data_IF_078379587532
#
_entry.id   IF_078379587532
#
_cell.length_a   1.000
_cell.length_b   1.000
_cell.length_c   1.000
_cell.angle_alpha   90.00
_cell.angle_beta   90.00
_cell.angle_gamma   90.00
#
_symmetry.space_group_name_H-M   'P 1'
#
loop_
_entity.id
_entity.type
_entity.pdbx_description
1 polymer ?
#
# COMPACT_ATOMS: atom_id res chain seq x y z
N UNK A 1 46.23 29.20 -13.90
CA UNK A 1 45.14 29.05 -14.25
C UNK A 1 44.42 27.43 -14.39
N UNK A 2 45.01 26.42 -13.44
CA UNK A 2 44.64 25.09 -13.63
C UNK A 2 43.94 24.36 -12.42
N UNK A 3 44.59 25.02 -11.21
CA UNK A 3 43.98 24.27 -9.79
C UNK A 3 42.56 24.29 -9.64
N UNK A 4 42.24 25.50 -10.18
CA UNK A 4 40.45 25.85 -9.59
C UNK A 4 39.76 24.75 -10.44
N UNK A 5 39.94 24.11 -12.04
CA UNK A 5 39.09 22.81 -12.42
C UNK A 5 38.76 21.81 -11.68
N UNK A 6 40.22 21.69 -11.18
CA UNK A 6 40.41 19.97 -10.64
C UNK A 6 39.55 20.29 -9.49
N UNK A 7 39.87 20.94 -8.60
CA UNK A 7 38.46 20.55 -7.42
C UNK A 7 36.71 20.76 -7.37
N UNK A 8 36.70 20.80 -8.75
CA UNK A 8 35.08 21.00 -9.15
C UNK A 8 34.34 19.77 -9.68
N UNK A 9 35.38 18.67 -9.92
CA UNK A 9 35.40 17.40 -10.44
C UNK A 9 35.12 16.48 -9.16
N UNK A 10 35.58 16.67 -7.88
CA UNK A 10 35.65 15.58 -6.63
C UNK A 10 34.62 16.41 -5.84
N UNK A 11 33.71 17.48 -5.90
CA UNK A 11 32.58 18.05 -5.39
C UNK A 11 31.61 17.30 -6.05
N UNK A 12 31.39 16.39 -6.24
CA UNK A 12 29.68 16.45 -6.89
C UNK A 12 28.76 16.84 -5.22
N UNK A 13 28.40 18.41 -5.11
CA UNK A 13 27.96 18.86 -4.14
C UNK A 13 27.09 18.26 -3.66
N UNK A 14 27.40 19.00 -1.99
CA UNK A 14 26.79 17.55 -0.84
C UNK A 14 24.53 18.06 -0.97
N UNK A 15 24.60 18.67 -1.88
CA UNK A 15 23.19 18.72 -2.59
C UNK A 15 22.82 18.40 -3.65
N UNK A 16 23.79 17.94 -4.43
CA UNK A 16 23.61 16.80 -5.81
C UNK A 16 23.43 15.43 -5.17
N UNK A 17 24.30 14.90 -3.74
CA UNK A 17 23.96 13.49 -3.35
C UNK A 17 22.57 13.94 -2.73
N UNK A 18 22.38 14.73 -2.04
CA UNK A 18 20.64 15.26 -1.66
C UNK A 18 19.77 14.68 -2.49
N UNK A 19 20.08 15.34 -3.30
CA UNK A 19 19.30 15.50 -4.50
C UNK A 19 18.59 13.86 -4.86
N UNK A 20 19.85 13.52 -5.40
CA UNK A 20 19.77 12.02 -5.61
C UNK A 20 19.67 10.95 -4.92
N UNK A 21 19.40 10.98 -3.77
CA UNK A 21 18.82 10.29 -2.45
C UNK A 21 17.56 10.35 -2.51
N UNK A 22 17.11 11.60 -2.43
CA UNK A 22 15.59 11.89 -2.60
C UNK A 22 14.70 11.17 -3.89
N UNK A 23 15.37 11.71 -4.74
CA UNK A 23 15.23 11.02 -6.11
C UNK A 23 15.00 9.50 -6.35
N UNK A 24 16.11 8.71 -5.14
CA UNK A 24 16.10 7.33 -5.34
C UNK A 24 14.65 6.85 -4.37
N UNK A 25 14.65 7.84 -2.68
CA UNK A 25 13.64 7.37 -2.31
C UNK A 25 11.97 7.75 -2.87
N UNK A 26 11.91 8.88 -3.52
CA UNK A 26 10.70 9.13 -4.60
C UNK A 26 10.42 7.76 -5.31
N UNK A 27 11.69 7.47 -6.22
CA UNK A 27 11.00 6.09 -6.64
C UNK A 27 11.45 5.30 -5.97
N UNK A 28 11.32 4.61 -5.03
CA UNK A 28 11.73 3.49 -3.99
C UNK A 28 9.87 3.37 -3.81
N UNK A 29 9.02 4.56 -3.24
CA UNK A 29 8.05 4.94 -2.80
C UNK A 29 6.83 5.08 -3.63
N UNK A 30 7.08 5.16 -5.10
CA UNK A 30 6.05 5.33 -5.95
C UNK A 30 6.02 3.88 -6.28
N UNK A 31 6.54 2.93 -6.58
CA UNK A 31 6.80 1.13 -6.89
C UNK A 31 5.92 0.57 -5.35
N UNK A 32 6.46 1.14 -4.36
CA UNK A 32 5.18 0.65 -3.14
C UNK A 32 4.05 1.03 -3.60
N UNK A 33 3.91 2.61 -3.76
CA UNK A 33 2.67 2.75 -3.87
C UNK A 33 1.74 2.35 -4.81
N UNK A 34 2.29 1.91 -6.23
CA UNK A 34 1.67 1.41 -7.24
C UNK A 34 1.49 -0.32 -7.05
N UNK A 35 2.00 -0.84 -6.73
CA UNK A 35 1.92 -2.03 -5.67
C UNK A 35 1.21 -1.94 -4.27
N UNK A 36 0.41 -1.15 -3.72
CA UNK A 36 -0.30 -0.77 -2.93
C UNK A 36 -1.92 -0.52 -3.56
N UNK A 37 -1.89 0.30 -4.79
CA UNK A 37 -2.59 0.26 -5.40
C UNK A 37 -3.15 -0.90 -5.68
N UNK A 38 -2.29 -2.19 -6.05
CA UNK A 38 -2.72 -3.27 -7.09
C UNK A 38 -3.40 -4.07 -6.33
N UNK A 39 -2.57 -4.23 -4.67
CA UNK A 39 -3.39 -5.36 -3.73
C UNK A 39 -4.80 -4.33 -3.41
N UNK A 40 -5.08 -3.12 -3.61
CA UNK A 40 -6.53 -2.60 -3.02
C UNK A 40 -7.18 -3.15 -4.01
N UNK A 41 -6.95 -3.13 -5.28
CA UNK A 41 -7.74 -3.05 -6.92
C UNK A 41 -8.14 -4.82 -6.21
N UNK A 42 -7.28 -5.71 -6.06
CA UNK A 42 -7.43 -7.05 -6.33
C UNK A 42 -8.20 -7.29 -5.02
N UNK A 43 -8.18 -6.46 -3.70
CA UNK A 43 -9.03 -7.03 -2.75
C UNK A 43 -10.62 -6.09 -2.86
N UNK A 44 -10.67 -5.10 -3.69
CA UNK A 44 -12.39 -4.72 -4.16
C UNK A 44 -12.91 -6.30 -4.97
N UNK A 45 -11.95 -6.67 -6.39
CA UNK A 45 -12.17 -7.68 -6.96
C UNK A 45 -12.34 -9.07 -6.91
N UNK A 46 -11.49 -9.33 -5.29
CA UNK A 46 -12.24 -10.63 -4.30
C UNK A 46 -13.20 -10.50 -3.83
N UNK A 47 -13.47 -9.66 -3.08
CA UNK A 47 -14.85 -9.44 -2.57
C UNK A 47 -16.29 -9.74 -3.80
N UNK A 48 -15.94 -8.93 -4.85
CA UNK A 48 -17.02 -8.96 -5.95
C UNK A 48 -17.07 -10.59 -6.63
N UNK A 49 -15.86 -10.90 -6.46
CA UNK A 49 -15.83 -12.40 -6.88
C UNK A 49 -16.16 -13.48 -6.10
N UNK A 50 -16.22 -13.42 -4.75
CA UNK A 50 -16.52 -13.96 -3.62
C UNK A 50 -18.13 -14.12 -3.76
N UNK A 51 -18.86 -12.85 -3.86
CA UNK A 51 -20.42 -12.67 -4.31
C UNK A 51 -20.35 -13.61 -5.31
N UNK A 52 -19.84 -13.38 -6.21
CA UNK A 52 -19.91 -13.90 -7.89
C UNK A 52 -20.31 -15.33 -7.87
N UNK A 53 -19.02 -15.75 -6.98
CA UNK A 53 -18.83 -16.97 -6.51
C UNK A 53 -20.28 -18.08 -6.08
N UNK A 54 -20.92 -17.08 -4.77
CA UNK A 54 -22.04 -17.29 -4.24
C UNK A 54 -23.34 -17.96 -5.12
N UNK A 55 -23.40 -16.66 -5.47
CA UNK A 55 -24.81 -17.05 -6.77
C UNK A 55 -24.51 -17.26 -7.84
N UNK A 56 -22.96 -17.21 -8.59
CA UNK A 56 -23.27 -18.26 -9.76
C UNK A 56 -22.72 -19.43 -9.76
N UNK A 57 -22.18 -19.75 -8.79
CA UNK A 57 -20.85 -21.48 -8.51
C UNK A 57 -21.86 -22.51 -7.92
N UNK A 58 -22.13 -21.61 -6.86
CA UNK A 58 -22.88 -22.63 -5.91
C UNK A 58 -24.70 -22.42 -5.41
N UNK A 59 -24.96 -21.92 -6.51
CA UNK A 59 -26.20 -21.23 -6.94
C UNK A 59 -27.24 -20.69 -5.97
N UNK A 60 -26.67 -20.33 -5.15
CA UNK A 60 -27.68 -19.72 -4.40
C UNK A 60 -28.46 -18.38 -3.82
N UNK A 61 -29.71 -18.28 -4.19
CA UNK A 61 -30.16 -16.94 -4.82
C UNK A 61 -31.37 -17.20 -3.18
N UNK A 62 -31.23 -16.11 -2.49
CA UNK A 62 -32.09 -15.72 -1.28
C UNK A 62 -31.79 -15.41 -0.13
N UNK A 63 -32.05 -15.80 1.26
CA UNK A 63 -31.74 -15.49 2.54
C UNK A 63 -30.18 -16.43 2.52
N UNK A 64 -29.12 -15.34 2.24
CA UNK A 64 -28.09 -16.28 2.35
C UNK A 64 -27.62 -16.22 3.86
N UNK A 65 -27.51 -17.62 4.53
CA UNK A 65 -27.11 -17.63 5.56
C UNK A 65 -25.56 -17.47 5.41
N UNK A 66 -24.36 -16.34 5.32
CA UNK A 66 -23.07 -16.53 5.29
C UNK A 66 -22.41 -16.77 6.27
N UNK A 67 -21.58 -17.70 6.33
CA UNK A 67 -20.86 -18.65 6.74
C UNK A 67 -19.87 -17.77 7.29
N UNK A 68 -19.26 -17.99 8.74
CA UNK A 68 -17.95 -16.99 9.75
C UNK A 68 -16.99 -16.75 8.36
N UNK A 69 -16.38 -17.62 8.13
CA UNK A 69 -15.17 -17.34 7.58
C UNK A 69 -15.29 -17.08 6.26
N UNK A 70 -16.45 -16.96 5.51
CA UNK A 70 -16.36 -15.91 4.67
C UNK A 70 -16.72 -14.32 4.94
N UNK A 71 -17.53 -14.23 5.82
CA UNK A 71 -17.61 -12.78 6.64
C UNK A 71 -15.99 -12.23 7.06
N UNK A 72 -14.86 -13.40 7.61
CA UNK A 72 -14.09 -12.64 8.03
C UNK A 72 -12.91 -12.52 6.81
N UNK A 73 -13.37 -13.19 5.83
CA UNK A 73 -12.27 -13.11 4.57
C UNK A 73 -13.21 -12.22 3.96
N UNK A 74 -14.09 -11.17 3.91
CA UNK A 74 -14.47 -10.01 3.48
C UNK A 74 -14.23 -9.15 4.11
N UNK A 75 -13.85 -9.21 5.77
CA UNK A 75 -13.19 -7.85 6.71
C UNK A 75 -11.94 -8.02 6.16
N UNK A 76 -11.22 -8.77 6.11
CA UNK A 76 -10.00 -8.63 5.91
C UNK A 76 -9.47 -8.31 4.34
N UNK A 77 -10.20 -8.41 3.19
CA UNK A 77 -9.67 -7.68 2.49
C UNK A 77 -10.50 -6.34 2.58
N UNK A 78 -11.46 -5.94 2.97
CA UNK A 78 -11.79 -4.32 3.62
C UNK A 78 -10.85 -3.99 4.22
N UNK A 79 -10.48 -4.57 5.11
CA UNK A 79 -8.95 -3.64 6.01
C UNK A 79 -7.64 -3.97 5.26
N UNK A 80 -7.70 -4.45 4.25
CA UNK A 80 -7.15 -4.44 2.95
C UNK A 80 -6.99 -3.07 2.15
N UNK A 81 -8.15 -3.51 1.53
CA UNK A 81 -8.06 -2.01 0.98
C UNK A 81 -8.08 -0.50 1.66
N UNK A 82 -8.69 -0.88 3.35
CA UNK A 82 -8.71 0.48 3.82
C UNK A 82 -6.96 0.70 4.06
N UNK A 83 -6.38 -0.09 4.58
CA UNK A 83 -4.89 0.09 4.60
C UNK A 83 -4.13 0.28 3.64
N UNK A 84 -4.69 -0.05 2.41
CA UNK A 84 -3.83 0.74 1.27
C UNK A 84 -4.41 1.70 0.93
N UNK A 85 -5.32 2.57 1.12
CA UNK A 85 -6.20 3.78 0.84
C UNK A 85 -4.93 4.74 2.02
N UNK A 86 -4.86 4.32 3.37
CA UNK A 86 -4.12 4.71 4.09
C UNK A 86 -2.66 5.04 3.70
N UNK A 87 -2.00 3.37 3.52
CA UNK A 87 -0.43 3.54 2.92
C UNK A 87 0.38 4.83 1.68
N UNK A 88 -1.43 4.78 0.87
CA UNK A 88 -0.94 6.02 0.17
C UNK A 88 -1.32 7.64 0.58
N UNK A 89 -2.11 7.58 1.46
CA UNK A 89 -2.25 9.05 1.75
C UNK A 89 -0.72 9.08 3.07
N UNK A 90 -0.81 8.81 3.82
CA UNK A 90 0.81 8.73 4.58
C UNK A 90 2.05 8.19 3.58
N UNK A 91 1.91 8.07 2.37
CA UNK A 91 3.26 7.93 1.61
C UNK A 91 3.22 9.36 1.20
N UNK A 92 2.05 10.29 0.66
CA UNK A 92 2.26 11.30 0.08
C UNK A 92 2.85 12.22 1.09
N UNK A 93 2.25 12.02 1.91
CA UNK A 93 2.49 13.01 3.64
C UNK A 93 4.29 13.06 3.56
N UNK A 94 4.39 11.82 3.31
CA UNK A 94 5.88 11.26 4.22
C UNK A 94 7.08 12.31 2.83
N UNK A 95 6.46 11.95 1.56
CA UNK A 95 7.07 12.76 0.40
C UNK A 95 7.44 14.35 0.82
N UNK A 96 6.25 15.07 1.06
CA UNK A 96 6.27 15.95 1.70
C UNK A 96 6.89 16.99 2.37
N UNK A 97 7.17 16.20 3.78
CA UNK A 97 8.09 15.80 4.80
C UNK A 97 9.51 16.04 4.77
N UNK A 98 9.88 15.18 4.04
CA UNK A 98 11.12 15.36 3.16
C UNK A 98 11.90 16.36 2.21
N UNK A 99 10.27 16.93 1.59
CA UNK A 99 10.98 17.89 0.34
C UNK A 99 10.96 18.89 1.08
N UNK A 100 10.19 19.28 2.69
CA UNK A 100 10.69 20.26 3.43
C UNK A 100 11.39 20.52 4.57
N UNK A 101 12.14 19.31 4.63
CA UNK A 101 13.06 19.13 5.38
C UNK A 101 14.53 19.20 4.69
N UNK A 102 14.58 18.91 3.29
CA UNK A 102 15.58 19.45 2.23
C UNK A 102 15.30 21.02 1.93
N UNK A 103 14.78 21.67 2.37
CA UNK A 103 14.45 22.93 2.10
C UNK A 103 14.23 23.32 0.24
N UNK A 104 13.57 21.84 -0.75
CA UNK A 104 13.46 22.39 -1.83
C UNK A 104 12.04 23.37 -2.31
N UNK A 105 11.65 23.18 -1.24
CA UNK A 105 10.17 24.22 -1.60
C UNK A 105 10.11 24.82 -0.33
N UNK A 106 9.87 26.41 -0.51
CA UNK A 106 9.65 27.48 0.69
C UNK A 106 7.96 27.20 0.76
N UNK A 107 7.77 26.86 2.08
CA UNK A 107 6.48 27.12 3.19
C UNK A 107 5.65 27.25 2.24
N UNK A 108 4.45 25.95 2.62
CA UNK A 108 3.34 26.10 2.89
C UNK A 108 3.21 25.17 4.22
N UNK A 109 2.94 25.62 5.35
CA UNK A 109 2.08 24.66 6.46
C UNK A 109 1.73 23.48 6.67
N UNK A 110 2.70 22.59 7.37
CA UNK A 110 1.83 21.67 8.54
C UNK A 110 2.66 21.05 9.18
N UNK A 111 2.09 21.02 10.64
CA UNK A 111 2.43 20.60 11.81
C UNK A 111 3.36 19.68 11.73
N UNK A 112 4.21 19.25 12.50
CA UNK A 112 5.06 17.93 12.57
C UNK A 112 3.93 17.05 13.38
N UNK A 113 3.34 16.50 12.62
CA UNK A 113 1.83 15.40 13.60
C UNK A 113 3.01 14.68 14.14
N UNK A 114 2.59 14.36 15.07
CA UNK A 114 3.47 12.83 16.55
C UNK A 114 3.03 11.99 16.02
N UNK A 115 2.27 11.16 14.53
CA UNK A 115 2.08 10.01 13.99
C UNK A 115 3.36 9.75 12.98
N UNK A 116 4.71 9.32 13.43
CA UNK A 116 5.93 9.12 13.17
C UNK A 116 5.54 7.55 12.66
N UNK A 117 4.41 7.10 12.45
CA UNK A 117 4.21 5.52 12.32
C UNK A 117 4.59 5.31 10.92
N UNK A 118 5.92 4.16 10.48
CA UNK A 118 6.87 4.23 9.42
C UNK A 118 5.04 3.51 8.47
N UNK A 119 5.42 4.50 7.09
CA UNK A 119 4.91 3.76 5.63
C UNK A 119 5.16 1.98 5.88
N UNK A 120 6.37 1.69 6.13
CA UNK A 120 6.28 0.15 5.33
C UNK A 120 5.76 -0.45 7.08
N UNK A 121 5.16 0.01 8.17
CA UNK A 121 4.06 -0.97 8.91
C UNK A 121 2.86 -1.19 8.57
N UNK A 122 2.13 -0.09 7.77
CA UNK A 122 0.93 0.01 7.05
C UNK A 122 1.15 -0.84 5.51
N UNK A 123 1.79 -1.04 4.93
CA UNK A 123 2.42 -1.95 3.70
C UNK A 123 2.59 -3.45 4.21
N UNK A 124 2.94 -3.87 5.34
CA UNK A 124 3.07 -5.08 5.88
C UNK A 124 1.57 -5.43 6.55
N UNK A 125 0.92 -4.32 7.29
CA UNK A 125 -0.28 -4.65 7.77
C UNK A 125 -1.45 -5.22 6.58
N UNK A 126 -1.45 -4.37 5.30
CA UNK A 126 -1.82 -4.40 4.20
C UNK A 126 -1.61 -6.08 3.34
N UNK A 127 -0.67 -6.25 3.23
CA UNK A 127 0.21 -7.40 3.03
C UNK A 127 -1.05 -8.73 3.90
N UNK A 128 -0.51 -8.70 5.42
CA UNK A 128 -1.04 -9.83 6.01
C UNK A 128 -2.43 -9.67 5.89
N UNK A 129 -3.43 -8.79 5.83
CA UNK A 129 -4.91 -8.62 5.85
C UNK A 129 -5.32 -9.15 4.67
N UNK A 130 -4.57 -8.81 3.40
CA UNK A 130 -4.86 -9.49 2.02
C UNK A 130 -4.66 -10.70 1.86
N UNK A 131 -3.49 -11.10 2.29
CA UNK A 131 -3.42 -13.09 2.03
C UNK A 131 -4.62 -13.64 3.07
N UNK A 132 -4.45 -13.21 4.47
CA UNK A 132 -5.71 -13.73 5.42
C UNK A 132 -6.87 -14.30 4.64
N UNK A 133 -7.50 -12.83 4.06
CA UNK A 133 -8.63 -12.74 3.51
C UNK A 133 -8.51 -13.56 2.53
N UNK A 134 -7.60 -14.03 1.43
CA UNK A 134 -7.47 -14.83 0.37
C UNK A 134 -7.67 -16.38 0.81
N UNK A 135 -6.48 -16.55 2.05
CA UNK A 135 -6.44 -17.67 2.63
C UNK A 135 -8.13 -18.42 3.35
N UNK A 136 -8.51 -17.65 4.01
CA UNK A 136 -9.80 -17.78 4.18
C UNK A 136 -11.08 -18.39 3.29
N UNK A 137 -11.18 -17.11 2.44
CA UNK A 137 -11.69 -17.61 1.11
C UNK A 137 -11.73 -18.85 0.31
N UNK A 138 -10.70 -18.95 -0.01
CA UNK A 138 -9.70 -20.76 -0.37
C UNK A 138 -10.04 -21.81 0.39
N UNK A 139 -9.80 -22.03 1.69
CA UNK A 139 -10.33 -22.62 2.47
C UNK A 139 -12.17 -22.74 2.27
N UNK A 140 -12.88 -21.76 2.47
CA UNK A 140 -14.55 -21.66 2.67
C UNK A 140 -14.73 -22.43 0.74
N UNK A 141 -13.95 -21.96 0.17
CA UNK A 141 -13.97 -22.74 -1.83
C UNK A 141 -13.93 -24.29 -1.62
N UNK A 142 -12.71 -24.23 -1.18
CA UNK A 142 -12.52 -26.24 -0.85
C UNK A 142 -13.69 -26.47 -0.10
N UNK A 143 -13.82 -26.56 1.22
CA UNK A 143 -14.46 -27.20 1.80
C UNK A 143 -16.04 -26.91 0.65
N UNK A 144 -16.78 -25.95 0.60
CA UNK A 144 -17.74 -26.28 -0.47
C UNK A 144 -17.57 -26.87 -1.46
N UNK A 145 -16.64 -26.86 -2.42
CA UNK A 145 -16.73 -27.57 -3.44
C UNK A 145 -16.39 -29.07 -2.97
N UNK A 146 -15.56 -29.79 -1.99
CA UNK A 146 -15.62 -30.84 -1.52
C UNK A 146 -16.65 -31.66 -0.97
N UNK A 147 -17.68 -30.87 -0.18
CA UNK A 147 -18.72 -31.42 0.15
C UNK A 147 -20.40 -30.87 -0.81
N UNK A 148 -20.16 -30.68 -1.52
CA UNK A 148 -21.17 -30.86 -3.16
C UNK A 148 -20.98 -31.85 -3.72
#
# INVERSE_FOLDING_TARGET
MIIISFNKSYKMTEEEKTKAMIEEEHKIMAGYMDTAKTFTQLSIGALILSITFLEKILGITGKISVPYLLLFAWLFWLLAALAGAFYQYRAIKWLEGMVINYNIIQKRHHAIDPLKIYPYQVYGFLLVCFFLGTIFFAIFGAMKILSS
#
